data_IF_400808684685
#
_entry.id   IF_400808684685
#
_cell.length_a   1.000
_cell.length_b   1.000
_cell.length_c   1.000
_cell.angle_alpha   90.00
_cell.angle_beta   90.00
_cell.angle_gamma   90.00
#
_symmetry.space_group_name_H-M   'P 1'
#
loop_
_entity.id
_entity.type
_entity.pdbx_description
1 polymer ?
#
# COMPACT_ATOMS: atom_id res chain seq x y z
N UNK A 1 27.13 -7.72 17.29
CA UNK A 1 26.57 -7.51 15.96
C UNK A 1 25.35 -8.04 15.66
N UNK A 2 24.24 -7.06 14.84
CA UNK A 2 22.53 -7.60 14.68
C UNK A 2 23.52 -9.04 13.70
N UNK A 3 22.53 -9.79 13.58
CA UNK A 3 22.61 -10.65 12.37
C UNK A 3 22.45 -10.28 11.13
N UNK A 4 22.82 -10.02 9.76
CA UNK A 4 22.88 -9.68 8.66
C UNK A 4 21.70 -10.24 8.48
N UNK A 5 20.54 -9.37 7.69
CA UNK A 5 18.66 -9.85 6.83
C UNK A 5 19.06 -9.69 5.36
N UNK A 6 19.25 -10.87 5.03
CA UNK A 6 19.06 -11.07 3.45
C UNK A 6 17.88 -10.68 2.97
N UNK A 7 17.72 -9.88 2.04
CA UNK A 7 16.37 -9.35 1.40
C UNK A 7 15.59 -8.34 2.20
N UNK A 8 16.55 -7.33 2.91
CA UNK A 8 16.29 -6.47 4.21
C UNK A 8 17.12 -5.78 3.99
N UNK A 9 16.81 -4.07 4.93
CA UNK A 9 17.70 -3.08 4.92
C UNK A 9 18.94 -3.39 6.26
N UNK A 10 20.14 -3.25 6.13
CA UNK A 10 21.01 -3.22 6.92
C UNK A 10 21.75 -2.17 7.39
N UNK A 11 22.19 -1.41 8.56
CA UNK A 11 23.04 -0.57 8.65
C UNK A 11 24.55 -1.27 8.93
N UNK A 12 25.53 -1.18 7.55
CA UNK A 12 26.59 -2.11 7.87
C UNK A 12 28.14 -0.43 8.13
N UNK A 13 29.00 -0.74 8.56
CA UNK A 13 30.22 -0.29 8.68
C UNK A 13 31.43 -0.36 7.68
N UNK A 14 31.49 0.91 6.80
CA UNK A 14 32.53 0.58 5.74
C UNK A 14 33.88 0.43 6.19
N UNK A 15 34.34 -0.48 5.99
CA UNK A 15 35.95 -1.31 6.48
C UNK A 15 37.35 -0.74 5.30
N UNK A 16 36.77 -0.83 3.84
CA UNK A 16 37.52 -0.90 2.60
C UNK A 16 37.29 -0.22 1.59
N UNK A 17 38.00 0.72 0.84
CA UNK A 17 37.50 0.92 -0.11
C UNK A 17 38.45 0.25 -1.56
N UNK A 18 37.94 -0.19 -2.44
CA UNK A 18 38.65 -0.69 -3.71
C UNK A 18 38.12 -0.09 -5.05
N UNK A 19 38.74 -0.34 -6.28
CA UNK A 19 38.77 0.42 -7.32
C UNK A 19 37.01 0.06 -7.61
N UNK A 20 36.81 -0.99 -7.33
CA UNK A 20 35.38 -1.65 -8.14
C UNK A 20 34.21 -1.09 -6.82
N UNK A 21 34.36 -0.43 -5.85
CA UNK A 21 34.01 -0.50 -4.49
C UNK A 21 34.01 -0.57 -3.31
N UNK A 22 33.09 -0.64 -1.98
CA UNK A 22 33.45 -0.31 -0.72
C UNK A 22 33.20 -1.59 -0.15
N UNK A 23 33.94 -2.39 1.15
CA UNK A 23 33.54 -3.41 1.21
C UNK A 23 33.08 -3.10 3.02
N UNK A 24 31.82 -3.60 2.87
CA UNK A 24 30.67 -3.24 4.17
C UNK A 24 31.52 -4.42 5.25
N UNK A 25 31.56 -4.08 7.00
CA UNK A 25 31.44 -4.92 7.90
C UNK A 25 29.95 -6.29 7.46
N UNK A 26 30.17 -7.05 7.24
CA UNK A 26 28.81 -8.49 7.49
C UNK A 26 29.16 -9.20 8.59
N UNK A 27 29.98 -8.96 9.23
CA UNK A 27 30.21 -9.70 10.60
C UNK A 27 30.84 -10.92 10.41
N UNK A 28 29.91 -12.11 10.92
CA UNK A 28 30.11 -13.46 10.34
C UNK A 28 30.28 -14.21 9.00
N UNK A 29 29.52 -12.97 7.93
CA UNK A 29 28.99 -13.38 6.70
C UNK A 29 30.62 -12.45 5.90
N UNK A 30 31.35 -12.27 6.43
CA UNK A 30 32.23 -11.07 5.83
C UNK A 30 32.47 -9.84 5.51
N UNK A 31 33.42 -9.80 4.65
CA UNK A 31 33.55 -8.59 3.62
C UNK A 31 32.36 -8.09 2.83
N UNK A 32 31.37 -7.41 2.60
CA UNK A 32 29.88 -7.31 1.97
C UNK A 32 30.65 -6.30 0.86
N UNK A 33 30.21 -6.45 -0.47
CA UNK A 33 30.75 -5.50 -1.97
C UNK A 33 29.52 -4.50 -1.59
N UNK A 34 29.81 -3.62 -1.62
CA UNK A 34 29.03 -2.36 -2.38
C UNK A 34 29.89 -1.75 -3.38
N UNK A 35 28.87 -2.13 -4.92
CA UNK A 35 29.49 -1.76 -6.13
C UNK A 35 29.66 -0.39 -6.09
N UNK A 36 30.68 0.40 -7.01
CA UNK A 36 30.80 1.98 -6.91
C UNK A 36 29.37 2.26 -7.46
N UNK A 37 29.16 2.12 -8.20
CA UNK A 37 27.75 2.55 -8.64
C UNK A 37 26.81 3.34 -7.60
N UNK A 38 26.67 2.33 -6.39
CA UNK A 38 25.89 2.36 -5.10
C UNK A 38 26.01 3.14 -4.29
N UNK A 39 27.49 3.55 -4.20
CA UNK A 39 28.48 4.29 -3.38
C UNK A 39 27.88 5.56 -2.96
N UNK A 40 27.21 6.39 -1.95
CA UNK A 40 26.79 7.65 -2.19
C UNK A 40 28.04 8.37 -2.02
N UNK A 41 27.66 9.61 -1.86
CA UNK A 41 28.64 10.41 -2.07
C UNK A 41 29.48 11.17 -0.27
N UNK A 42 30.35 11.47 -0.44
CA UNK A 42 30.74 12.11 0.95
C UNK A 42 31.41 10.68 1.98
N UNK A 43 30.96 9.91 1.70
CA UNK A 43 31.05 8.54 2.40
C UNK A 43 33.00 7.95 2.45
N UNK A 44 33.28 7.86 3.80
CA UNK A 44 34.64 7.84 4.34
C UNK A 44 34.63 6.31 4.82
N UNK A 45 35.66 5.48 4.99
CA UNK A 45 35.92 4.22 5.71
C UNK A 45 36.13 4.39 7.31
N UNK A 46 35.33 3.25 7.96
CA UNK A 46 34.19 4.14 9.34
C UNK A 46 33.18 4.34 9.69
N UNK A 47 32.99 4.87 8.23
CA UNK A 47 31.51 5.47 8.13
C UNK A 47 30.46 4.35 8.21
N UNK A 48 29.14 4.42 8.77
CA UNK A 48 28.25 3.59 9.22
C UNK A 48 27.02 3.75 7.43
N UNK A 49 26.16 2.68 6.91
CA UNK A 49 25.50 3.47 5.95
C UNK A 49 24.47 2.13 5.79
N UNK A 50 23.34 2.93 5.33
CA UNK A 50 22.24 1.64 5.25
C UNK A 50 22.19 1.24 4.15
N UNK A 51 22.30 0.23 3.50
CA UNK A 51 21.99 -0.53 2.48
C UNK A 51 21.24 -1.73 2.68
N UNK A 52 20.69 -2.45 1.26
CA UNK A 52 20.02 -3.39 1.26
C UNK A 52 20.56 -4.26 0.78
N UNK A 53 20.89 -5.82 1.15
CA UNK A 53 21.49 -6.51 1.04
C UNK A 53 20.86 -7.77 0.13
N UNK A 54 21.03 -8.29 -1.12
CA UNK A 54 20.44 -9.36 -1.86
C UNK A 54 21.51 -10.56 -2.30
N UNK A 55 21.33 -11.09 -2.77
CA UNK A 55 22.41 -11.98 -3.90
C UNK A 55 22.23 -11.79 -5.41
N UNK A 56 23.53 -11.62 -6.03
CA UNK A 56 24.16 -10.90 -7.09
C UNK A 56 23.68 -12.37 -8.02
N UNK A 57 23.73 -11.77 -9.58
CA UNK A 57 23.81 -13.34 -10.53
C UNK A 57 24.68 -14.60 -10.10
N UNK A 58 25.66 -14.31 -9.58
CA UNK A 58 26.48 -15.71 -9.22
C UNK A 58 26.33 -16.01 -7.90
N UNK A 59 25.19 -15.54 -7.58
CA UNK A 59 24.81 -15.96 -5.49
C UNK A 59 25.74 -15.19 -4.95
N UNK A 60 26.29 -14.10 -5.01
CA UNK A 60 27.37 -14.19 -3.60
C UNK A 60 26.66 -12.45 -3.17
N UNK A 61 26.66 -12.50 -1.71
CA UNK A 61 25.91 -11.69 -1.13
C UNK A 61 26.64 -10.18 -1.49
N UNK A 62 25.57 -9.21 -2.11
CA UNK A 62 26.34 -8.14 -2.47
C UNK A 62 25.02 -6.93 -1.76
N UNK A 63 25.36 -5.38 -1.51
CA UNK A 63 24.87 -4.53 -0.86
C UNK A 63 24.56 -3.50 -1.86
N UNK A 64 23.47 -2.61 -2.14
CA UNK A 64 23.12 -1.49 -2.83
C UNK A 64 22.11 -0.78 -1.78
N UNK A 65 22.60 0.51 -2.41
CA UNK A 65 21.37 1.63 -1.89
C UNK A 65 20.44 1.59 -2.95
N UNK A 66 20.18 1.11 -3.92
CA UNK A 66 19.16 1.27 -4.44
C UNK A 66 17.62 0.70 -3.60
N UNK A 67 16.44 0.64 -3.81
CA UNK A 67 15.45 0.32 -2.99
C UNK A 67 13.96 0.11 -3.96
N UNK A 68 14.35 -1.64 -3.50
CA UNK A 68 13.60 -2.27 -4.14
C UNK A 68 12.44 -2.05 -3.95
N UNK A 69 10.75 -2.97 -4.50
CA UNK A 69 9.92 -2.13 -4.69
C UNK A 69 8.90 -3.40 -3.33
N UNK A 70 9.85 -4.19 -2.63
CA UNK A 70 8.98 -5.24 -1.56
C UNK A 70 10.58 -5.28 -1.02
N UNK A 71 10.63 -5.79 -0.15
CA UNK A 71 11.57 -6.67 0.77
C UNK A 71 11.34 -7.89 1.35
N UNK A 72 12.15 -9.17 1.84
CA UNK A 72 11.89 -10.22 2.85
C UNK A 72 10.64 -9.81 3.63
N UNK A 73 9.61 -10.80 3.17
CA UNK A 73 8.55 -10.67 4.02
C UNK A 73 6.97 -9.88 3.46
N UNK A 74 7.91 -9.32 2.66
CA UNK A 74 6.85 -8.39 2.21
C UNK A 74 5.69 -8.62 0.95
N UNK A 75 4.38 -8.20 0.24
CA UNK A 75 3.76 -8.05 -0.72
C UNK A 75 3.78 -7.15 -2.01
N UNK A 76 3.70 -7.05 -2.92
CA UNK A 76 4.25 -6.19 -4.02
C UNK A 76 3.24 -6.75 -5.41
N UNK A 77 2.88 -5.66 -6.32
CA UNK A 77 2.58 -5.67 -7.63
C UNK A 77 3.46 -5.16 -8.01
N UNK A 78 4.30 -6.44 -9.24
CA UNK A 78 5.14 -6.41 -9.67
C UNK A 78 4.99 -7.20 -11.17
N UNK A 79 5.38 -6.14 -12.11
CA UNK A 79 5.37 -6.51 -13.85
C UNK A 79 6.64 -7.45 -13.72
N UNK A 80 6.38 -8.93 -14.83
CA UNK A 80 7.19 -9.82 -15.56
C UNK A 80 7.90 -9.12 -16.44
N UNK A 81 9.21 -9.20 -15.86
CA UNK A 81 10.40 -9.12 -17.02
C UNK A 81 10.58 -9.55 -18.15
N UNK A 82 10.77 -11.06 -17.66
CA UNK A 82 11.21 -12.11 -18.90
C UNK A 82 10.82 -13.61 -18.15
N UNK A 83 10.26 -14.61 -18.90
CA UNK A 83 10.27 -16.09 -18.48
C UNK A 83 11.00 -16.80 -19.42
N UNK A 84 11.73 -17.83 -18.72
CA UNK A 84 12.45 -19.03 -19.00
C UNK A 84 12.03 -20.33 -18.41
N UNK A 85 12.26 -21.61 -18.90
CA UNK A 85 12.04 -22.87 -18.75
C UNK A 85 11.89 -22.96 -17.30
N UNK A 86 12.22 -22.36 -16.19
CA UNK A 86 12.40 -22.20 -14.56
C UNK A 86 11.30 -21.42 -14.02
N UNK A 87 10.71 -20.70 -14.44
CA UNK A 87 9.89 -19.37 -13.93
C UNK A 87 10.12 -17.95 -14.59
N UNK A 88 9.24 -17.12 -13.96
CA UNK A 88 9.29 -16.22 -14.31
C UNK A 88 9.98 -14.73 -13.85
N UNK A 89 10.89 -13.18 -13.98
CA UNK A 89 11.35 -12.83 -13.22
C UNK A 89 11.20 -11.36 -13.36
N UNK A 90 10.82 -11.10 -12.04
CA UNK A 90 10.02 -9.63 -11.82
C UNK A 90 10.79 -8.26 -11.74
N UNK A 91 10.37 -7.56 -12.24
CA UNK A 91 11.01 -6.17 -12.20
C UNK A 91 10.89 -5.66 -10.21
N UNK A 92 11.88 -5.90 -9.54
CA UNK A 92 11.33 -5.52 -8.01
C UNK A 92 12.16 -3.92 -7.88
N UNK A 93 12.74 -3.57 -8.81
CA UNK A 93 13.35 -2.50 -8.42
C UNK A 93 14.95 -2.12 -8.14
N UNK A 94 15.80 -3.54 -8.44
CA UNK A 94 17.23 -3.66 -8.20
C UNK A 94 17.38 -4.29 -9.59
N UNK A 95 18.78 -4.80 -9.81
CA UNK A 95 19.41 -4.96 -11.38
C UNK A 95 19.14 -6.14 -11.39
N UNK A 96 19.04 -7.06 -10.48
CA UNK A 96 18.43 -8.52 -10.53
C UNK A 96 17.10 -8.69 -10.91
N UNK A 97 16.85 -9.05 -11.40
CA UNK A 97 15.08 -9.12 -11.35
C UNK A 97 14.72 -10.44 -10.30
N UNK A 98 13.55 -10.33 -9.36
CA UNK A 98 13.48 -11.07 -8.36
C UNK A 98 12.62 -12.59 -9.53
N UNK A 99 13.27 -13.74 -9.11
CA UNK A 99 12.89 -15.02 -9.31
C UNK A 99 11.54 -15.29 -8.95
N UNK A 100 10.50 -15.69 -9.91
CA UNK A 100 9.43 -16.62 -9.37
C UNK A 100 9.21 -17.95 -9.83
N UNK A 101 9.46 -19.06 -9.23
CA UNK A 101 9.97 -20.20 -9.65
C UNK A 101 8.40 -20.84 -10.29
N UNK A 102 8.08 -21.57 -11.08
CA UNK A 102 6.84 -22.63 -11.81
C UNK A 102 5.93 -22.91 -10.35
N UNK A 103 6.77 -23.31 -9.35
CA UNK A 103 5.88 -23.59 -8.76
C UNK A 103 5.62 -22.81 -7.07
N UNK A 104 5.99 -21.49 -7.63
CA UNK A 104 5.89 -20.82 -7.19
C UNK A 104 4.07 -19.63 -7.50
N UNK A 105 3.70 -20.09 -8.56
CA UNK A 105 2.92 -19.47 -9.59
C UNK A 105 1.28 -20.26 -8.94
N UNK A 106 0.37 -19.64 -9.39
CA UNK A 106 -0.72 -19.97 -9.71
C UNK A 106 -1.29 -20.56 -11.14
N UNK A 107 -0.89 -19.60 -11.93
CA UNK A 107 -0.93 -19.85 -13.43
C UNK A 107 0.22 -19.73 -13.68
N UNK A 108 0.57 -19.36 -15.27
CA UNK A 108 1.47 -19.51 -15.96
C UNK A 108 2.14 -17.65 -16.04
N UNK A 109 2.47 -16.76 -15.47
CA UNK A 109 2.92 -15.79 -15.46
C UNK A 109 3.32 -15.34 -17.30
N UNK A 110 2.58 -14.23 -17.51
CA UNK A 110 3.19 -13.54 -18.72
C UNK A 110 4.14 -12.30 -18.89
N UNK A 111 5.14 -12.34 -19.71
CA UNK A 111 5.55 -10.93 -20.22
C UNK A 111 4.81 -9.76 -19.99
N UNK A 112 5.10 -8.20 -19.54
CA UNK A 112 4.75 -6.79 -19.09
C UNK A 112 3.64 -7.18 -18.71
N UNK A 113 2.62 -8.59 -17.30
CA UNK A 113 2.16 -8.49 -16.98
C UNK A 113 2.36 -8.19 -15.69
N UNK A 114 1.34 -7.94 -14.98
CA UNK A 114 1.70 -7.83 -12.93
C UNK A 114 0.80 -8.64 -12.22
N UNK A 115 1.11 -9.08 -11.33
CA UNK A 115 0.87 -10.43 -10.48
C UNK A 115 1.12 -9.76 -8.81
N UNK A 116 0.20 -10.23 -7.84
CA UNK A 116 0.68 -9.61 -6.75
C UNK A 116 1.57 -10.87 -5.98
N UNK A 117 2.53 -10.71 -5.21
CA UNK A 117 3.61 -11.56 -5.28
C UNK A 117 3.70 -11.27 -3.44
N UNK A 118 4.33 -12.25 -2.84
CA UNK A 118 4.64 -11.93 -1.73
C UNK A 118 6.59 -12.52 -1.84
N UNK A 119 7.21 -11.57 -1.14
CA UNK A 119 8.99 -11.77 -1.27
C UNK A 119 9.11 -12.86 -0.32
N UNK A 120 9.84 -13.97 -0.02
CA UNK A 120 10.44 -14.60 0.76
C UNK A 120 12.03 -15.41 0.46
N UNK A 121 12.51 -16.00 1.55
CA UNK A 121 13.30 -16.71 1.01
C UNK A 121 13.26 -18.57 0.85
N UNK A 122 13.69 -19.00 0.12
CA UNK A 122 13.25 -20.31 -0.53
C UNK A 122 14.25 -21.12 0.46
N UNK A 123 13.39 -21.85 1.25
CA UNK A 123 13.68 -23.10 2.27
C UNK A 123 14.94 -23.73 1.83
N UNK A 124 14.81 -24.32 0.43
CA UNK A 124 16.11 -25.38 -0.03
C UNK A 124 16.97 -24.65 -0.54
N UNK A 125 17.03 -23.39 -1.34
CA UNK A 125 18.06 -23.17 -1.93
C UNK A 125 18.39 -21.75 -1.50
N UNK A 126 17.99 -21.06 -0.46
CA UNK A 126 18.57 -19.96 0.34
C UNK A 126 18.37 -18.49 -0.74
N UNK A 127 17.59 -18.48 -1.51
CA UNK A 127 17.59 -17.46 -2.79
C UNK A 127 16.01 -16.57 -2.21
N UNK A 128 16.16 -15.43 -2.39
CA UNK A 128 15.21 -14.44 -2.02
C UNK A 128 14.22 -14.89 -3.59
N UNK A 129 13.28 -15.73 -3.21
CA UNK A 129 12.21 -15.87 -4.55
C UNK A 129 10.61 -14.99 -4.51
N UNK A 130 9.84 -15.15 -5.07
CA UNK A 130 8.56 -14.29 -5.18
C UNK A 130 7.44 -15.32 -5.43
N UNK A 131 6.24 -15.30 -4.60
CA UNK A 131 5.17 -16.43 -4.30
C UNK A 131 3.66 -15.62 -5.12
N UNK A 132 2.93 -16.34 -6.03
CA UNK A 132 1.78 -15.90 -6.10
C UNK A 132 0.68 -16.47 -4.97
N UNK A 133 1.43 -17.19 -4.53
CA UNK A 133 0.26 -17.82 -3.26
C UNK A 133 -0.19 -17.51 -2.70
N UNK A 134 0.12 -16.20 -2.92
CA UNK A 134 -0.62 -15.02 -1.72
C UNK A 134 -0.91 -16.01 -0.07
N UNK A 135 -1.97 -16.48 -0.48
CA UNK A 135 -2.90 -17.07 0.75
C UNK A 135 -2.26 -17.87 2.10
N UNK A 136 -0.61 -18.41 1.36
CA UNK A 136 0.20 -19.40 2.32
C UNK A 136 0.94 -18.13 3.09
N UNK A 137 0.86 -16.90 2.73
CA UNK A 137 1.84 -16.21 3.34
C UNK A 137 1.08 -15.13 4.21
N UNK A 138 -0.82 -14.95 4.60
CA UNK A 138 -1.47 -14.63 5.11
C UNK A 138 -1.58 -14.90 6.47
N UNK A 139 -1.48 -13.82 6.82
CA UNK A 139 -1.55 -14.40 8.54
C UNK A 139 -3.45 -14.61 8.99
N UNK A 140 -3.46 -16.38 9.43
CA UNK A 140 -5.34 -16.70 9.37
C UNK A 140 -5.51 -16.53 10.87
N UNK A 141 -5.03 -15.81 11.82
CA UNK A 141 -4.94 -15.98 13.28
C UNK A 141 -6.68 -15.54 12.96
N UNK A 142 -7.08 -16.46 14.21
CA UNK A 142 -8.43 -15.31 15.23
C UNK A 142 -8.39 -14.51 15.50
N UNK A 143 -7.56 -13.72 16.02
CA UNK A 143 -7.22 -12.42 16.78
C UNK A 143 -6.24 -11.47 16.45
N UNK A 144 -6.57 -10.97 15.26
CA UNK A 144 -5.11 -9.85 14.75
C UNK A 144 -5.43 -8.93 15.55
N UNK A 145 -4.07 -8.46 15.80
CA UNK A 145 -3.20 -7.31 16.39
C UNK A 145 -4.04 -6.14 16.17
N UNK A 146 -5.23 -6.05 15.56
CA UNK A 146 -6.01 -4.52 15.27
C UNK A 146 -7.31 -4.56 16.19
N UNK A 147 -7.44 -2.59 15.64
CA UNK A 147 -9.02 -2.77 16.43
C UNK A 147 -9.83 -1.99 15.54
N UNK A 148 -11.25 -2.42 15.84
CA UNK A 148 -12.15 -1.43 15.12
C UNK A 148 -11.90 0.30 15.00
N UNK A 149 -11.43 0.50 13.94
CA UNK A 149 -11.57 2.00 13.33
C UNK A 149 -10.31 2.46 13.59
N UNK A 150 -9.14 1.33 13.63
CA UNK A 150 -7.90 1.88 13.53
C UNK A 150 -7.00 2.04 11.59
N UNK A 151 -6.86 2.91 11.36
CA UNK A 151 -5.78 3.17 10.44
C UNK A 151 -4.96 2.07 9.71
N UNK A 152 -5.13 1.77 8.60
CA UNK A 152 -4.52 0.72 8.09
C UNK A 152 -3.68 1.05 6.97
N UNK A 153 -2.99 0.36 6.61
CA UNK A 153 -2.17 0.20 4.78
C UNK A 153 -3.03 -1.02 4.63
N UNK A 154 -3.34 -0.91 2.96
CA UNK A 154 -3.83 -1.89 2.05
C UNK A 154 -2.80 -1.85 0.97
N UNK A 155 -2.99 -3.01 0.38
CA UNK A 155 -2.53 -3.84 -0.95
C UNK A 155 -3.91 -4.14 -1.40
N UNK A 156 -4.50 -3.57 -2.27
CA UNK A 156 -5.52 -4.53 -3.43
C UNK A 156 -5.04 -5.56 -3.88
N UNK A 157 -5.70 -6.66 -3.48
CA UNK A 157 -4.96 -7.84 -4.10
C UNK A 157 -5.52 -8.02 -5.21
N UNK A 158 -7.28 -8.80 -5.21
CA UNK A 158 -8.11 -8.91 -6.16
C UNK A 158 -9.35 -8.87 -6.06
N UNK A 159 -10.13 -8.13 -6.86
CA UNK A 159 -11.33 -8.85 -7.23
C UNK A 159 -12.48 -9.38 -7.08
N UNK A 160 -13.14 -9.67 -6.09
CA UNK A 160 -14.46 -10.22 -5.79
C UNK A 160 -15.84 -9.95 -6.12
N UNK A 161 -16.46 -11.12 -6.47
CA UNK A 161 -18.12 -11.00 -6.28
C UNK A 161 -18.79 -10.01 -5.25
N UNK A 162 -18.08 -9.82 -4.23
CA UNK A 162 -19.02 -9.16 -3.20
C UNK A 162 -17.78 -7.80 -2.76
N UNK A 163 -17.03 -7.35 -3.75
CA UNK A 163 -15.82 -6.62 -2.97
C UNK A 163 -14.51 -7.10 -3.52
N UNK A 164 -13.78 -6.04 -2.74
CA UNK A 164 -11.96 -6.31 -3.41
C UNK A 164 -11.43 -6.96 -1.79
N UNK A 165 -10.79 -8.07 -2.27
CA UNK A 165 -9.59 -9.07 -1.39
C UNK A 165 -8.62 -7.58 -1.13
N UNK A 166 -8.18 -7.16 0.43
CA UNK A 166 -6.74 -6.53 0.59
C UNK A 166 -6.21 -7.26 1.62
N UNK A 167 -4.67 -6.93 1.66
CA UNK A 167 -4.06 -7.18 2.12
C UNK A 167 -3.70 -5.97 3.39
N UNK A 168 -3.84 -6.43 4.47
CA UNK A 168 -3.33 -5.36 5.34
C UNK A 168 -2.50 -5.24 5.97
N UNK A 169 -1.77 -4.34 6.13
CA UNK A 169 -0.35 -3.88 7.32
C UNK A 169 0.53 -4.86 6.65
N UNK A 170 0.61 -5.50 5.48
CA UNK A 170 1.21 -6.59 4.70
C UNK A 170 1.23 -7.75 5.70
N UNK A 171 -0.02 -8.22 6.37
CA UNK A 171 0.24 -9.56 7.40
C UNK A 171 -1.27 -9.73 6.93
N UNK A 172 -2.32 -9.56 7.15
CA UNK A 172 -3.89 -9.95 7.21
C UNK A 172 -4.64 -9.84 5.56
N UNK A 173 -5.22 -10.66 5.55
CA UNK A 173 -6.54 -10.61 4.80
C UNK A 173 -7.45 -9.61 5.18
N UNK A 174 -7.90 -9.00 4.41
CA UNK A 174 -9.26 -8.00 4.85
C UNK A 174 -10.24 -7.84 3.41
N UNK A 175 -11.08 -7.67 3.83
CA UNK A 175 -12.71 -7.25 2.60
C UNK A 175 -13.13 -6.01 2.92
N UNK A 176 -12.90 -5.52 2.07
CA UNK A 176 -13.79 -4.12 1.27
C UNK A 176 -15.06 -4.43 0.74
N UNK A 177 -16.13 -4.05 1.11
CA UNK A 177 -17.42 -4.25 0.26
C UNK A 177 -17.69 -3.63 -0.59
N UNK A 178 -18.45 -4.18 -2.04
CA UNK A 178 -18.96 -2.63 -3.35
C UNK A 178 -19.50 -1.64 -2.80
N UNK A 179 -20.52 -2.18 -1.91
CA UNK A 179 -21.44 -1.13 -1.66
C UNK A 179 -20.87 0.15 -0.67
N UNK A 180 -19.63 0.03 -0.05
CA UNK A 180 -18.48 0.68 0.87
C UNK A 180 -17.44 1.27 0.21
N UNK A 181 -17.38 1.01 -1.29
CA UNK A 181 -16.10 1.53 -1.85
C UNK A 181 -16.55 2.62 -2.68
N UNK A 182 -16.38 3.78 -2.15
CA UNK A 182 -16.43 4.70 -3.31
C UNK A 182 -16.05 5.86 -3.99
N UNK A 183 -14.77 5.14 -4.37
CA UNK A 183 -13.49 5.55 -5.21
C UNK A 183 -13.10 4.47 -5.96
N UNK A 184 -12.56 4.35 -7.31
CA UNK A 184 -12.18 3.76 -8.47
C UNK A 184 -10.45 3.07 -8.10
N UNK A 185 -10.74 1.84 -7.45
CA UNK A 185 -9.59 1.37 -7.05
C UNK A 185 -9.69 0.05 -8.07
N UNK A 186 -8.02 -0.64 -8.01
CA UNK A 186 -7.39 -1.52 -8.95
C UNK A 186 -6.72 -2.53 -8.18
N UNK A 187 -6.30 -3.53 -9.07
CA UNK A 187 -5.41 -4.89 -8.35
C UNK A 187 -4.07 -4.13 -8.37
N UNK A 188 -3.37 -3.67 -7.12
CA UNK A 188 -2.11 -3.80 -7.09
C UNK A 188 -1.53 -2.26 -6.27
N UNK A 189 -3.23 -0.96 -6.60
CA UNK A 189 -2.62 -0.28 -5.91
C UNK A 189 -3.15 -0.22 -4.24
N UNK A 190 -1.60 0.90 -3.50
CA UNK A 190 -1.64 0.72 -2.51
C UNK A 190 -2.56 2.05 -1.60
N UNK A 191 -3.24 2.24 -0.72
CA UNK A 191 -3.80 2.90 0.06
C UNK A 191 -4.00 2.69 1.50
N UNK A 192 -4.73 3.94 2.22
CA UNK A 192 -4.82 3.72 3.71
C UNK A 192 -6.56 3.32 3.85
N UNK A 193 -6.74 2.91 4.62
CA UNK A 193 -8.02 2.38 4.83
C UNK A 193 -7.98 2.20 6.36
N UNK A 194 -9.43 1.86 7.12
CA UNK A 194 -9.73 1.79 8.30
C UNK A 194 -10.43 0.27 8.65
N UNK A 195 -10.40 -0.67 9.60
CA UNK A 195 -10.84 -1.31 10.05
C UNK A 195 -12.44 -0.96 10.41
N UNK A 196 -13.48 -1.42 10.00
CA UNK A 196 -14.43 -1.38 10.31
C UNK A 196 -15.09 -2.26 11.02
N UNK A 197 -14.90 -3.80 11.16
CA UNK A 197 -15.11 -4.57 11.54
C UNK A 197 -14.22 -5.81 12.00
N UNK A 198 -13.90 -6.12 12.99
CA UNK A 198 -13.83 -7.79 13.09
C UNK A 198 -14.09 -9.36 13.45
N UNK A 199 -14.44 -9.74 12.42
CA UNK A 199 -15.34 -11.00 13.08
C UNK A 199 -14.99 -12.18 13.87
N UNK A 200 -15.81 -12.79 14.92
CA UNK A 200 -15.57 -13.77 15.54
C UNK A 200 -14.27 -15.06 14.93
N UNK A 201 -14.17 -15.18 13.87
CA UNK A 201 -13.83 -16.12 12.81
C UNK A 201 -12.35 -15.58 12.36
N UNK A 202 -11.61 -14.01 12.93
CA UNK A 202 -10.55 -13.35 12.85
C UNK A 202 -10.96 -12.78 11.20
N UNK A 203 -11.59 -12.90 10.23
CA UNK A 203 -11.73 -12.19 8.80
C UNK A 203 -12.26 -10.08 9.38
N UNK A 204 -11.57 -9.55 8.86
CA UNK A 204 -11.47 -8.28 9.05
C UNK A 204 -12.24 -7.89 7.85
N UNK A 205 -13.29 -7.02 7.62
CA UNK A 205 -13.98 -6.18 7.31
C UNK A 205 -13.28 -4.43 7.16
N UNK A 206 -13.38 -3.82 5.84
CA UNK A 206 -12.43 -2.96 5.63
C UNK A 206 -13.34 -1.75 5.04
N UNK A 207 -12.68 -0.57 5.27
CA UNK A 207 -13.38 0.47 4.73
C UNK A 207 -12.36 1.37 4.44
N UNK A 208 -12.42 2.17 2.75
CA UNK A 208 -11.52 2.76 2.50
C UNK A 208 -11.65 4.05 2.97
N UNK A 209 -12.84 4.48 3.74
CA UNK A 209 -12.96 5.88 4.33
C UNK A 209 -13.05 6.14 5.33
N UNK A 210 -12.75 7.02 6.41
CA UNK A 210 -12.92 7.36 8.00
C UNK A 210 -14.37 6.83 8.32
N UNK A 211 -14.65 6.25 9.16
CA UNK A 211 -15.62 5.81 9.72
C UNK A 211 -15.98 6.91 11.17
N UNK A 212 -17.61 7.28 11.07
CA UNK A 212 -18.14 7.79 12.16
C UNK A 212 -18.07 9.16 11.96
N UNK A 213 -18.36 10.07 12.97
CA UNK A 213 -18.05 11.36 12.94
C UNK A 213 -16.89 12.31 11.93
N UNK A 214 -15.67 12.04 12.45
CA UNK A 214 -14.49 11.92 11.42
C UNK A 214 -14.90 11.75 10.20
N UNK A 215 -15.75 11.08 9.72
CA UNK A 215 -15.72 11.64 8.29
C UNK A 215 -16.58 12.11 7.48
N UNK A 216 -17.67 12.91 8.29
CA UNK A 216 -18.80 13.75 8.30
C UNK A 216 -17.89 14.79 8.08
N UNK A 217 -17.07 15.18 9.34
CA UNK A 217 -16.36 16.76 9.14
C UNK A 217 -15.48 16.54 8.38
N UNK A 218 -14.90 15.41 7.88
CA UNK A 218 -13.83 15.78 6.80
C UNK A 218 -14.45 16.02 5.83
N UNK A 219 -15.51 15.26 5.03
CA UNK A 219 -16.65 15.62 3.98
C UNK A 219 -17.33 16.69 4.22
N UNK A 220 -17.59 17.53 5.46
CA UNK A 220 -18.39 18.55 5.22
C UNK A 220 -17.44 20.03 5.30
N UNK A 221 -16.24 19.73 5.29
CA UNK A 221 -15.38 20.82 4.85
C UNK A 221 -15.02 20.61 3.06
N UNK A 222 -15.02 19.20 3.06
CA UNK A 222 -14.99 19.08 0.97
C UNK A 222 -16.32 20.23 0.55
N UNK A 223 -17.08 19.56 0.81
CA UNK A 223 -18.62 20.01 0.25
C UNK A 223 -18.55 21.38 0.59
N UNK A 224 -17.72 21.93 1.72
CA UNK A 224 -17.84 23.66 1.55
C UNK A 224 -17.45 24.01 0.50
N UNK A 225 -15.61 23.55 0.44
CA UNK A 225 -15.04 23.76 -0.85
C UNK A 225 -15.51 23.70 -2.06
N UNK A 226 -16.05 22.70 -2.33
CA UNK A 226 -16.87 22.40 -3.95
C UNK A 226 -18.12 23.63 -4.16
N UNK A 227 -18.66 24.22 -2.71
CA UNK A 227 -19.58 25.12 -2.88
C UNK A 227 -18.95 26.34 -3.28
N UNK A 228 -17.66 26.64 -2.42
CA UNK A 228 -16.76 27.79 -2.91
C UNK A 228 -16.27 27.98 -4.53
N UNK A 229 -16.29 26.85 -4.84
CA UNK A 229 -15.36 26.71 -5.85
C UNK A 229 -16.71 26.41 -7.30
N UNK A 230 -17.97 26.24 -6.60
CA UNK A 230 -18.73 26.22 -7.97
C UNK A 230 -20.28 27.33 -7.48
N UNK A 231 -19.33 28.69 -7.62
CA UNK A 231 -20.80 30.09 -7.44
C UNK A 231 -21.38 29.54 -5.83
N UNK A 232 -20.99 29.26 -5.17
CA UNK A 232 -21.77 28.93 -3.54
C UNK A 232 -23.05 28.01 -3.79
N UNK A 233 -23.09 27.07 -4.55
CA UNK A 233 -24.12 26.48 -4.86
C UNK A 233 -23.74 25.08 -5.42
N UNK A 234 -24.57 23.73 -4.75
CA UNK A 234 -24.78 22.47 -4.35
C UNK A 234 -26.01 22.37 -5.28
N UNK A 235 -26.29 21.42 -6.48
CA UNK A 235 -27.65 21.38 -7.31
C UNK A 235 -27.88 19.83 -6.70
N UNK A 236 -27.69 19.50 -4.69
CA UNK A 236 -28.11 18.62 -4.46
C UNK A 236 -28.39 18.78 -2.99
N UNK A 237 -29.70 18.80 -3.02
CA UNK A 237 -30.07 19.13 -1.10
C UNK A 237 -30.53 18.11 -0.75
N UNK A 238 -31.75 18.02 -0.03
CA UNK A 238 -31.94 16.91 1.34
C UNK A 238 -32.18 15.76 0.86
N UNK A 239 -32.70 15.58 -0.64
CA UNK A 239 -33.05 14.55 -1.14
C UNK A 239 -32.25 14.08 -2.37
N UNK A 240 -31.29 13.85 -2.15
CA UNK A 240 -30.25 13.52 -3.38
C UNK A 240 -30.19 12.48 -3.93
N UNK A 241 -30.29 12.07 -5.61
CA UNK A 241 -30.06 10.41 -5.70
C UNK A 241 -28.39 10.13 -5.27
N UNK A 242 -28.92 8.74 -4.61
CA UNK A 242 -27.61 7.82 -4.10
C UNK A 242 -26.65 7.62 -5.22
N UNK A 243 -26.65 7.13 -6.21
CA UNK A 243 -25.84 7.26 -7.22
C UNK A 243 -25.21 8.39 -7.82
N UNK A 244 -26.02 9.56 -7.86
CA UNK A 244 -25.27 10.94 -8.29
C UNK A 244 -24.35 11.53 -7.38
N UNK A 245 -24.76 10.95 -5.70
CA UNK A 245 -24.10 11.55 -5.06
C UNK A 245 -22.27 10.72 -4.98
N UNK A 246 -22.83 9.37 -5.12
CA UNK A 246 -21.31 8.22 -5.06
C UNK A 246 -20.99 8.82 -6.16
N UNK A 247 -21.27 9.03 -7.63
CA UNK A 247 -20.59 9.68 -8.77
C UNK A 247 -19.83 10.86 -8.41
N UNK A 248 -20.20 12.09 -8.06
CA UNK A 248 -19.89 13.07 -7.76
C UNK A 248 -18.65 13.37 -6.64
N UNK A 249 -19.28 12.22 -5.54
CA UNK A 249 -18.57 12.95 -4.43
C UNK A 249 -17.81 12.02 -3.51
N UNK A 250 -18.31 10.43 -4.39
CA UNK A 250 -17.33 9.33 -3.41
C UNK A 250 -17.55 9.24 -1.95
N UNK A 251 -19.32 9.54 -1.99
CA UNK A 251 -19.25 9.48 -0.32
C UNK A 251 -20.77 8.57 -0.33
N UNK A 252 -21.22 8.24 0.73
CA UNK A 252 -22.58 7.32 0.65
C UNK A 252 -23.75 8.74 1.11
N UNK A 253 -25.00 8.67 0.32
CA UNK A 253 -25.89 9.09 0.61
C UNK A 253 -26.11 10.16 2.36
N UNK A 254 -25.30 9.00 2.61
CA UNK A 254 -25.94 9.05 4.46
C UNK A 254 -24.92 10.20 4.84
N UNK A 255 -23.38 9.99 4.36
CA UNK A 255 -22.73 11.06 4.38
C UNK A 255 -22.52 12.08 4.04
N UNK A 256 -23.21 12.42 3.06
CA UNK A 256 -23.50 13.73 2.14
C UNK A 256 -24.66 14.27 3.22
N UNK A 257 -25.82 13.87 2.92
CA UNK A 257 -26.91 14.36 4.29
C UNK A 257 -26.61 14.98 5.38
N UNK A 258 -25.47 13.94 6.20
CA UNK A 258 -25.24 14.27 7.63
C UNK A 258 -24.14 15.76 7.43
N UNK A 259 -23.40 15.60 6.71
CA UNK A 259 -22.27 16.50 6.53
C UNK A 259 -23.17 17.82 5.76
N UNK A 260 -23.87 17.71 5.33
CA UNK A 260 -25.25 19.08 4.33
C UNK A 260 -25.64 19.56 5.91
N UNK A 261 -26.47 18.59 6.82
CA UNK A 261 -26.93 18.57 8.14
C UNK A 261 -25.95 19.46 9.20
N UNK A 262 -24.76 19.40 9.24
CA UNK A 262 -23.56 19.71 9.68
C UNK A 262 -23.16 20.91 9.34
N UNK A 263 -23.27 21.69 8.28
CA UNK A 263 -22.91 22.92 7.54
C UNK A 263 -24.22 23.36 7.94
N UNK A 264 -25.17 23.04 7.68
CA UNK A 264 -26.43 24.00 8.29
C UNK A 264 -26.66 24.27 9.68
N UNK A 265 -26.50 23.30 10.71
CA UNK A 265 -26.55 23.77 12.08
C UNK A 265 -25.94 24.71 12.19
N UNK A 266 -24.33 25.11 11.69
CA UNK A 266 -23.22 25.92 11.78
C UNK A 266 -23.45 27.13 11.18
N UNK A 267 -24.66 27.39 10.75
CA UNK A 267 -25.46 28.12 9.77
C UNK A 267 -24.10 28.76 8.56
N UNK A 268 -23.47 27.93 7.82
CA UNK A 268 -22.40 28.10 7.00
C UNK A 268 -23.48 27.92 5.74
N UNK A 269 -24.83 27.36 5.56
CA UNK A 269 -25.09 27.07 4.55
C UNK A 269 -26.86 27.09 4.63
N UNK A 270 -27.84 27.52 3.88
CA UNK A 270 -29.00 26.64 3.31
C UNK A 270 -29.10 25.55 2.41
N UNK A 271 -30.45 25.00 2.96
CA UNK A 271 -30.51 23.36 2.74
C UNK A 271 -31.94 23.41 2.72
N UNK A 272 -32.62 22.65 1.36
CA UNK A 272 -33.67 22.76 0.52
C UNK A 272 -33.73 21.58 -0.17
N UNK A 273 -34.79 21.03 -0.69
CA UNK A 273 -34.89 19.66 -0.86
C UNK A 273 -34.11 19.41 -2.77
N UNK A 274 -33.74 20.44 -2.90
CA UNK A 274 -33.11 20.51 -4.49
C UNK A 274 -31.24 21.02 -4.62
N UNK A 275 -31.63 22.01 -3.15
CA UNK A 275 -30.14 22.70 -3.33
C UNK A 275 -29.31 22.57 -1.99
N UNK A 276 -27.94 22.99 -2.02
CA UNK A 276 -27.43 23.56 -0.62
C UNK A 276 -26.75 24.64 -1.26
N UNK A 277 -26.95 25.93 -0.88
CA UNK A 277 -26.27 27.06 -1.00
C UNK A 277 -25.79 28.04 0.31
N UNK A 278 -24.23 28.67 -0.01
CA UNK A 278 -23.23 28.96 1.27
C UNK A 278 -24.32 30.23 1.76
N UNK A 279 -24.43 30.31 2.99
CA UNK A 279 -24.75 31.70 3.39
C UNK A 279 -23.91 32.91 3.06
N UNK A 280 -24.29 34.23 2.87
CA UNK A 280 -23.02 35.25 2.34
C UNK A 280 -23.00 35.59 3.48
N UNK A 281 -21.88 35.62 3.95
CA UNK A 281 -21.15 36.46 5.73
C UNK A 281 -21.74 37.97 5.60
N UNK A 282 -22.09 38.62 4.30
CA UNK A 282 -22.55 40.05 4.03
C UNK A 282 -24.24 40.06 4.57
N UNK A 283 -24.90 38.96 4.89
CA UNK A 283 -26.43 39.54 5.29
C UNK A 283 -27.01 39.67 6.60
N UNK A 284 -25.73 40.39 7.26
CA UNK A 284 -26.04 41.30 8.64
C UNK A 284 -25.50 42.59 8.91
N UNK A 285 -25.83 43.94 8.36
CA UNK A 285 -25.19 44.85 8.30
C UNK A 285 -26.39 46.06 8.45
#
# INVERSE_FOLDING_TARGET
MDKIKLGDYNRLQIVKRVDFGLYLDGGAEGEILLPNRYVPEGVNIGNEIEVFLYLDIDERLVATTEKPLAKVGEFAFLEVAWVNEYGAFLKWGLMKDLFCPFREQKRRMEIGEKYIVHVHIDEESYRIVASAKVEHYIDTTRHPELTRGEKVDLLVWQKSPIGFKLIVNNRYAGLAYDDQVFRYVHQGDRCEGYVSNIRPDGKIDITLQPTGRQQTLDFADTLLDYLRSHGGVCPFGDKPDAETIKHTFHVSKKVFKRAAGDLYKRRLVTLDDERIALLDDNAEA
#
